data_IF_681588469601
#
_entry.id   IF_681588469601
#
_cell.length_a   1.000
_cell.length_b   1.000
_cell.length_c   1.000
_cell.angle_alpha   90.00
_cell.angle_beta   90.00
_cell.angle_gamma   90.00
#
_symmetry.space_group_name_H-M   'P 1'
#
loop_
_entity.id
_entity.type
_entity.pdbx_description
1 polymer ?
#
# COMPACT_ATOMS: atom_id res chain seq x y z
N UNK A 1 -31.81 2.42 14.92
CA UNK A 1 -29.99 2.75 15.78
C UNK A 1 -29.19 2.30 14.91
N UNK A 2 -28.80 1.41 13.90
CA UNK A 2 -27.49 1.70 13.75
C UNK A 2 -27.54 2.71 13.14
N UNK A 3 -27.43 3.47 12.27
CA UNK A 3 -27.29 4.74 11.48
C UNK A 3 -26.69 5.69 12.94
N UNK A 4 -26.76 5.71 14.22
CA UNK A 4 -26.20 6.60 15.24
C UNK A 4 -24.68 5.86 15.52
N UNK A 5 -24.75 4.50 15.39
CA UNK A 5 -22.83 3.84 15.13
C UNK A 5 -22.33 4.31 14.22
N UNK A 6 -22.66 4.24 13.13
CA UNK A 6 -21.77 4.82 11.96
C UNK A 6 -21.05 6.27 12.19
N UNK A 7 -22.14 7.02 12.88
CA UNK A 7 -21.77 8.37 13.19
C UNK A 7 -20.64 8.80 14.17
N UNK A 8 -20.83 7.73 15.11
CA UNK A 8 -20.06 7.76 16.25
C UNK A 8 -18.88 7.46 15.87
N UNK A 9 -18.41 6.04 14.85
CA UNK A 9 -17.39 5.75 14.53
C UNK A 9 -16.65 6.66 13.98
N UNK A 10 -17.01 7.63 12.54
CA UNK A 10 -16.74 8.44 11.60
C UNK A 10 -16.32 9.98 12.18
N UNK A 11 -17.25 10.09 13.35
CA UNK A 11 -16.31 11.30 14.49
C UNK A 11 -14.85 10.78 15.31
N UNK A 12 -14.96 9.57 15.39
CA UNK A 12 -14.14 9.26 16.51
C UNK A 12 -12.70 8.66 15.73
N UNK A 13 -12.75 8.74 13.95
CA UNK A 13 -11.55 8.47 13.33
C UNK A 13 -11.39 9.93 12.77
N UNK A 14 -12.58 10.67 12.83
CA UNK A 14 -12.20 12.10 12.44
C UNK A 14 -11.75 13.03 13.74
N UNK A 15 -11.76 12.44 14.86
CA UNK A 15 -10.92 13.26 16.04
C UNK A 15 -9.41 12.05 16.31
N UNK A 16 -9.48 10.98 16.04
CA UNK A 16 -8.43 10.53 16.36
C UNK A 16 -7.34 10.86 15.78
N UNK A 17 -7.15 11.39 14.05
CA UNK A 17 -6.22 11.88 13.26
C UNK A 17 -6.54 13.65 13.03
N UNK A 18 -6.87 14.20 14.32
CA UNK A 18 -6.71 15.71 14.58
C UNK A 18 -5.04 15.46 15.12
N UNK A 19 -4.04 15.68 14.64
CA UNK A 19 -2.45 16.22 15.15
C UNK A 19 -1.92 14.96 15.67
N UNK A 20 -1.54 13.82 14.79
CA UNK A 20 -0.37 12.97 14.82
C UNK A 20 0.64 13.53 14.07
N UNK A 21 1.31 14.17 14.30
CA UNK A 21 2.72 14.36 13.70
C UNK A 21 3.98 13.17 14.14
N UNK A 22 4.62 12.90 13.07
CA UNK A 22 5.80 11.98 13.12
C UNK A 22 6.93 13.52 13.03
N UNK A 23 8.39 12.94 13.83
CA UNK A 23 9.42 14.00 13.54
C UNK A 23 9.99 13.43 12.17
N UNK A 24 10.90 13.96 11.27
CA UNK A 24 10.94 13.80 10.33
C UNK A 24 12.55 12.86 10.22
N UNK A 25 13.07 13.04 10.89
CA UNK A 25 13.96 11.92 11.43
C UNK A 25 12.95 10.18 11.53
N UNK A 26 11.81 10.09 12.17
CA UNK A 26 11.47 8.75 12.76
C UNK A 26 10.93 8.69 11.03
N UNK A 27 10.39 9.48 10.23
CA UNK A 27 9.98 8.89 9.00
C UNK A 27 11.06 8.58 7.91
N UNK A 28 12.33 9.21 7.98
CA UNK A 28 13.26 8.87 7.54
C UNK A 28 13.88 7.46 7.76
N UNK A 29 13.99 7.24 8.61
CA UNK A 29 14.19 6.01 9.39
C UNK A 29 13.49 5.08 8.66
N UNK A 30 12.05 5.48 9.01
CA UNK A 30 10.98 4.51 9.08
C UNK A 30 11.09 3.78 7.50
N UNK A 31 10.86 4.66 6.76
CA UNK A 31 11.23 4.51 4.75
C UNK A 31 12.46 4.04 4.48
N UNK A 32 14.02 4.01 5.31
CA UNK A 32 15.05 3.19 4.72
C UNK A 32 14.67 1.89 5.46
N UNK A 33 14.29 1.52 6.97
CA UNK A 33 14.15 0.32 7.18
C UNK A 33 13.25 -0.33 6.17
N UNK A 34 12.31 0.40 5.50
CA UNK A 34 11.60 -0.58 4.89
C UNK A 34 12.47 -1.05 3.83
N UNK A 35 12.95 -0.35 2.69
CA UNK A 35 14.11 -0.29 2.03
C UNK A 35 14.90 -1.51 2.47
N UNK A 36 15.66 -1.31 3.83
CA UNK A 36 15.95 -2.66 3.69
C UNK A 36 15.69 -4.08 3.96
N UNK A 37 14.48 -3.64 4.72
CA UNK A 37 14.56 -5.30 4.81
C UNK A 37 13.55 -5.45 3.77
N UNK A 38 12.69 -4.55 2.88
CA UNK A 38 12.70 -5.04 1.74
C UNK A 38 13.15 -5.70 0.30
N UNK A 39 14.76 -5.27 0.51
CA UNK A 39 16.35 -5.83 -0.20
C UNK A 39 16.75 -7.03 0.25
N UNK A 40 16.51 -7.26 2.10
CA UNK A 40 16.62 -8.64 2.01
C UNK A 40 16.07 -9.86 1.85
N UNK A 41 14.74 -9.51 1.46
CA UNK A 41 13.92 -10.12 1.22
C UNK A 41 13.99 -10.75 -0.01
N UNK A 42 14.24 -9.77 -1.16
CA UNK A 42 14.80 -9.76 -2.42
C UNK A 42 15.73 -10.73 -2.71
N UNK A 43 16.92 -10.22 -1.86
CA UNK A 43 17.97 -11.60 -1.82
C UNK A 43 18.01 -12.80 -0.83
N UNK A 44 16.63 -13.05 -0.72
CA UNK A 44 16.52 -14.44 0.35
C UNK A 44 16.19 -15.50 -0.61
N UNK A 45 16.55 -16.25 0.11
CA UNK A 45 16.68 -17.89 -0.53
C UNK A 45 15.17 -18.60 0.55
N UNK A 46 15.37 -20.20 0.10
CA UNK A 46 14.42 -21.29 0.41
C UNK A 46 14.44 -21.00 1.93
N UNK A 47 15.47 -20.72 2.74
CA UNK A 47 16.22 -20.78 3.99
C UNK A 47 16.44 -19.59 4.87
N UNK A 48 15.82 -18.54 4.17
CA UNK A 48 15.82 -17.26 4.58
C UNK A 48 15.10 -16.60 4.38
N UNK A 49 13.77 -16.65 3.41
CA UNK A 49 13.28 -16.04 2.70
C UNK A 49 11.74 -15.61 4.04
N UNK A 50 11.41 -16.77 4.79
CA UNK A 50 10.28 -16.72 5.88
C UNK A 50 10.80 -15.77 6.67
N UNK A 51 12.32 -15.93 7.29
CA UNK A 51 12.36 -14.79 8.57
C UNK A 51 12.22 -13.44 7.91
N UNK A 52 12.83 -13.40 7.06
CA UNK A 52 12.99 -11.78 6.30
C UNK A 52 11.48 -10.95 5.64
N UNK A 53 10.69 -12.13 5.52
CA UNK A 53 9.47 -11.61 4.92
C UNK A 53 8.46 -11.41 6.16
N UNK A 54 8.67 -11.85 6.77
CA UNK A 54 7.93 -11.55 7.88
C UNK A 54 8.72 -10.67 9.08
N UNK A 55 9.81 -9.96 8.67
CA UNK A 55 10.14 -9.07 9.05
C UNK A 55 9.76 -7.69 8.60
N UNK A 56 9.56 -7.59 7.08
CA UNK A 56 9.17 -6.96 6.18
C UNK A 56 8.07 -6.61 6.55
N UNK A 57 6.97 -7.53 6.73
CA UNK A 57 5.97 -6.97 6.98
C UNK A 57 4.62 -7.10 8.30
N UNK A 58 6.01 -7.59 9.92
CA UNK A 58 6.16 -6.67 10.33
C UNK A 58 6.64 -5.26 10.43
N UNK A 59 7.79 -4.61 10.56
CA UNK A 59 7.48 -3.08 9.62
C UNK A 59 6.63 -2.64 8.86
N UNK A 60 5.92 -3.23 8.40
CA UNK A 60 4.89 -2.84 7.11
C UNK A 60 3.49 -2.09 8.41
N UNK A 61 3.11 -3.74 8.96
CA UNK A 61 2.10 -3.13 10.17
C UNK A 61 2.08 -2.64 11.15
N UNK A 62 3.66 -2.52 11.70
CA UNK A 62 3.09 -2.15 13.22
C UNK A 62 4.41 -1.26 13.53
N UNK A 63 4.92 -0.51 12.54
CA UNK A 63 6.08 0.44 12.67
C UNK A 63 4.97 1.91 12.36
N UNK A 64 5.42 2.60 13.31
CA UNK A 64 4.25 4.00 13.79
C UNK A 64 4.01 4.70 12.46
N UNK A 65 4.79 4.79 11.38
CA UNK A 65 4.92 5.74 10.07
C UNK A 65 4.62 4.52 8.84
N UNK A 66 5.29 3.34 8.68
CA UNK A 66 4.73 2.89 8.06
C UNK A 66 3.13 2.46 8.30
N UNK A 67 3.15 1.85 9.25
CA UNK A 67 1.40 1.36 9.43
C UNK A 67 0.34 2.17 8.76
N UNK A 68 0.24 3.42 8.69
CA UNK A 68 0.09 4.68 7.86
C UNK A 68 -0.12 4.27 6.46
N UNK A 69 0.23 3.77 6.14
CA UNK A 69 1.01 3.18 4.37
C UNK A 69 0.44 2.48 4.31
N UNK A 70 0.45 0.91 5.29
CA UNK A 70 0.29 -0.31 5.18
C UNK A 70 -1.45 -0.50 5.36
N UNK A 71 -2.33 0.27 6.28
CA UNK A 71 -3.32 0.76 6.59
C UNK A 71 -4.37 1.31 4.79
N UNK A 72 -3.74 2.37 4.36
CA UNK A 72 -4.19 2.53 2.84
C UNK A 72 -4.12 1.41 1.54
N UNK A 73 -3.26 0.56 1.89
CA UNK A 73 -3.42 -0.71 1.16
C UNK A 73 -4.28 -1.84 1.11
N UNK A 74 -4.82 -1.83 2.94
CA UNK A 74 -5.51 -2.61 3.38
C UNK A 74 -7.10 -2.17 3.06
N UNK A 75 -6.63 -0.95 2.59
CA UNK A 75 -8.10 -0.12 2.88
C UNK A 75 -9.21 -0.35 1.17
N UNK A 76 -8.44 -0.31 -0.07
CA UNK A 76 -8.75 -0.70 -0.98
C UNK A 76 -9.69 -2.02 -1.35
N UNK A 77 -10.48 -1.79 -2.02
CA UNK A 77 -11.40 -3.12 -2.08
C UNK A 77 -10.52 -3.65 -3.58
N UNK A 78 -9.81 -4.66 -3.08
CA UNK A 78 -9.10 -5.17 -4.63
C UNK A 78 -10.18 -6.97 -5.14
N UNK A 79 -11.36 -6.55 -4.68
CA UNK A 79 -11.96 -8.34 -5.00
C UNK A 79 -11.36 -9.18 -5.23
N UNK A 80 -10.18 -9.27 -4.22
CA UNK A 80 -8.73 -10.50 -3.64
C UNK A 80 -9.54 -11.78 -4.17
N UNK A 81 -10.53 -12.16 -3.82
CA UNK A 81 -10.84 -13.44 -3.78
C UNK A 81 -12.19 -13.84 -5.77
N UNK A 82 -12.17 -12.77 -6.20
CA UNK A 82 -13.05 -12.81 -7.62
C UNK A 82 -11.44 -12.81 -8.73
N UNK A 83 -10.48 -12.36 -8.18
CA UNK A 83 -9.04 -12.59 -8.50
C UNK A 83 -8.35 -13.66 -8.96
N UNK A 84 -8.30 -14.21 -7.34
CA UNK A 84 -7.86 -15.29 -7.13
C UNK A 84 -8.44 -16.68 -7.93
N UNK A 85 -9.85 -16.80 -7.93
CA UNK A 85 -10.73 -17.33 -8.49
C UNK A 85 -10.86 -17.59 -9.60
N UNK A 86 -10.43 -16.21 -10.45
CA UNK A 86 -9.95 -15.77 -12.39
C UNK A 86 -8.93 -16.74 -12.48
N UNK A 87 -7.84 -16.17 -11.77
CA UNK A 87 -6.54 -16.90 -12.05
C UNK A 87 -6.72 -18.37 -12.23
N UNK A 88 -7.07 -19.11 -10.59
CA UNK A 88 -6.99 -20.49 -10.70
C UNK A 88 -8.19 -21.06 -11.50
N UNK A 89 -9.14 -20.58 -12.39
CA UNK A 89 -9.75 -21.11 -13.13
C UNK A 89 -9.19 -20.79 -14.51
N UNK A 90 -8.23 -20.23 -14.96
CA UNK A 90 -6.92 -20.24 -16.13
C UNK A 90 -6.13 -21.04 -15.98
N UNK A 91 -5.60 -21.66 -17.03
CA UNK A 91 -5.02 -22.72 -17.64
C UNK A 91 -5.77 -23.59 -17.75
N UNK A 92 -4.59 -25.02 -18.15
CA UNK A 92 -5.53 -25.99 -18.58
C UNK A 92 -4.64 -27.50 -17.71
N UNK A 93 -4.26 -28.48 -18.41
CA UNK A 93 -3.96 -29.80 -17.84
C UNK A 93 -2.02 -29.23 -17.37
N UNK A 94 -1.86 -28.06 -17.74
CA UNK A 94 -0.42 -27.65 -17.88
C UNK A 94 0.08 -27.22 -16.56
N UNK A 95 1.46 -27.96 -15.29
CA UNK A 95 1.52 -26.71 -14.20
C UNK A 95 2.35 -25.79 -14.68
N UNK A 96 1.73 -24.61 -14.50
CA UNK A 96 2.43 -23.42 -14.87
C UNK A 96 2.17 -22.53 -16.12
N UNK A 97 0.76 -22.89 -16.05
CA UNK A 97 -0.37 -22.23 -17.28
C UNK A 97 -1.24 -21.46 -16.89
N UNK A 98 -1.08 -21.18 -15.54
CA UNK A 98 -2.38 -20.27 -15.07
C UNK A 98 -1.99 -18.58 -15.19
N UNK A 99 -2.75 -17.68 -15.66
CA UNK A 99 -2.93 -16.52 -16.42
C UNK A 99 -2.53 -15.60 -15.07
N UNK A 100 -1.31 -15.11 -14.82
CA UNK A 100 -1.35 -14.21 -13.77
C UNK A 100 -1.29 -12.46 -14.16
N UNK A 101 -2.41 -12.00 -14.07
CA UNK A 101 -2.96 -10.90 -14.10
C UNK A 101 -3.43 -9.80 -13.32
N UNK A 102 -1.98 -8.98 -13.25
CA UNK A 102 -2.54 -7.58 -12.31
C UNK A 102 -3.66 -6.60 -12.97
N UNK A 103 -4.25 -5.60 -11.92
CA UNK A 103 -4.87 -4.89 -12.52
C UNK A 103 -3.98 -3.58 -12.81
N UNK A 104 -4.67 -2.94 -13.98
CA UNK A 104 -3.90 -1.90 -14.85
C UNK A 104 -3.66 -0.40 -13.96
N UNK A 105 -4.62 -0.23 -12.78
CA UNK A 105 -4.65 0.59 -11.55
C UNK A 105 -3.74 0.31 -10.61
N UNK A 106 -2.73 1.52 -10.77
CA UNK A 106 -1.70 1.48 -9.69
C UNK A 106 -2.33 0.99 -8.24
N UNK A 107 -3.18 1.93 -7.72
CA UNK A 107 -3.67 1.89 -6.42
C UNK A 107 -4.28 0.20 -5.99
N UNK A 108 -4.99 -0.13 -7.20
CA UNK A 108 -5.52 -1.02 -6.67
C UNK A 108 -4.45 -2.69 -6.97
N UNK A 109 -3.64 -2.51 -8.20
CA UNK A 109 -2.37 -3.69 -8.28
C UNK A 109 -1.21 -3.46 -6.64
N UNK A 110 -0.90 -2.16 -6.19
CA UNK A 110 -0.40 -1.97 -5.14
C UNK A 110 -0.97 -2.47 -3.77
N UNK A 111 -2.47 -2.53 -3.74
CA UNK A 111 -3.11 -2.77 -2.74
C UNK A 111 -3.47 -4.72 -2.55
N UNK A 112 -3.32 -5.05 -4.03
CA UNK A 112 -3.58 -6.93 -4.59
C UNK A 112 -2.47 -6.83 -3.65
N UNK A 113 -1.34 -7.09 -4.52
CA UNK A 113 0.34 -7.43 -4.21
C UNK A 113 0.68 -7.38 -2.64
N UNK A 114 -0.18 -6.04 -2.10
CA UNK A 114 0.08 -6.30 -0.64
C UNK A 114 -0.76 -7.31 0.03
N UNK A 115 -2.13 -7.16 -0.56
CA UNK A 115 -2.89 -8.17 0.34
C UNK A 115 -2.24 -9.45 0.16
N UNK A 116 -1.98 -9.96 -1.16
CA UNK A 116 -1.56 -10.90 -1.20
C UNK A 116 -0.27 -11.66 -0.63
N UNK A 117 0.80 -10.53 -0.17
CA UNK A 117 2.05 -10.87 0.84
C UNK A 117 1.24 -11.02 1.95
N UNK A 118 0.28 -10.41 2.67
CA UNK A 118 -0.30 -10.97 3.88
C UNK A 118 -1.03 -12.08 4.28
N UNK A 119 -1.45 -12.81 2.60
CA UNK A 119 -2.38 -14.09 3.00
C UNK A 119 -1.17 -14.73 3.23
N UNK A 120 0.05 -14.78 2.37
CA UNK A 120 0.56 -15.60 2.47
C UNK A 120 1.36 -15.69 3.57
N UNK A 121 1.84 -14.75 4.77
CA UNK A 121 2.51 -14.64 5.77
C UNK A 121 1.19 -15.25 6.86
N UNK A 122 0.23 -15.21 6.74
CA UNK A 122 -0.84 -16.01 7.59
C UNK A 122 -1.29 -17.56 6.98
N UNK A 123 -0.48 -17.59 6.23
CA UNK A 123 -0.37 -19.32 5.72
C UNK A 123 -2.16 -19.47 5.09
N UNK A 124 -2.51 -17.96 4.95
CA UNK A 124 -4.09 -18.02 4.22
C UNK A 124 -4.27 -18.72 2.66
N UNK A 125 -3.10 -18.21 2.31
CA UNK A 125 -2.30 -18.84 0.70
C UNK A 125 -1.06 -19.69 1.04
N UNK A 126 -0.70 -20.59 -0.04
CA UNK A 126 0.31 -21.26 -0.20
C UNK A 126 1.28 -20.85 -1.03
N UNK A 127 2.22 -20.94 -0.50
CA UNK A 127 3.44 -20.11 -1.74
C UNK A 127 3.75 -20.95 -2.76
N UNK A 128 4.19 -22.20 -2.29
CA UNK A 128 4.54 -23.13 -3.25
C UNK A 128 3.78 -23.80 -4.04
N UNK A 129 2.74 -23.81 -3.55
CA UNK A 129 0.83 -23.99 -4.75
C UNK A 129 0.79 -22.81 -5.45
N UNK A 130 1.04 -21.34 -4.84
CA UNK A 130 1.21 -20.67 -5.82
C UNK A 130 2.06 -20.53 -6.83
N UNK A 131 3.00 -20.40 -6.73
CA UNK A 131 4.24 -20.61 -7.83
C UNK A 131 4.24 -21.88 -8.71
N UNK A 132 3.76 -23.00 -7.95
CA UNK A 132 3.85 -23.91 -8.71
C UNK A 132 2.60 -23.95 -9.81
N UNK A 133 1.72 -23.25 -9.88
CA UNK A 133 -0.01 -23.48 -10.70
C UNK A 133 0.63 -22.02 -11.38
N UNK A 134 1.18 -20.90 -11.16
CA UNK A 134 1.43 -19.62 -12.31
C UNK A 134 2.48 -19.53 -12.78
N UNK A 135 3.54 -20.13 -12.40
CA UNK A 135 4.70 -20.12 -13.02
C UNK A 135 5.47 -21.88 -13.06
N UNK A 136 4.61 -22.76 -12.89
CA UNK A 136 5.21 -24.21 -12.60
C UNK A 136 6.70 -24.51 -12.32
N UNK A 137 6.90 -23.39 -10.63
CA UNK A 137 8.11 -23.76 -10.00
C UNK A 137 8.04 -25.02 -9.13
N UNK A 138 9.40 -25.57 -9.55
CA UNK A 138 9.30 -27.10 -8.81
C UNK A 138 10.26 -26.84 -7.46
N UNK A 139 11.24 -26.10 -7.30
CA UNK A 139 11.91 -26.39 -6.21
C UNK A 139 11.80 -25.05 -5.32
N UNK A 140 12.16 -24.99 -4.30
CA UNK A 140 11.91 -24.05 -3.22
C UNK A 140 12.33 -22.59 -3.25
N UNK A 141 13.68 -22.65 -3.83
CA UNK A 141 14.56 -21.24 -4.48
C UNK A 141 14.02 -20.90 -5.60
N UNK A 142 13.81 -21.32 -6.36
CA UNK A 142 13.05 -21.02 -7.33
C UNK A 142 11.25 -20.62 -7.19
N UNK A 143 11.01 -21.28 -6.40
CA UNK A 143 9.58 -20.50 -5.79
C UNK A 143 9.70 -19.38 -5.29
N UNK A 144 10.86 -19.03 -4.58
CA UNK A 144 11.27 -17.64 -3.46
C UNK A 144 11.54 -17.01 -4.78
N UNK A 145 12.14 -17.16 -5.79
CA UNK A 145 12.68 -16.50 -6.89
C UNK A 145 11.39 -15.59 -7.97
N UNK A 146 10.51 -16.83 -8.19
CA UNK A 146 9.06 -16.48 -8.81
C UNK A 146 8.03 -15.45 -8.29
N UNK A 147 7.97 -15.28 -6.38
CA UNK A 147 7.59 -15.24 -5.89
C UNK A 147 8.07 -13.51 -5.67
N UNK A 148 9.24 -13.35 -5.38
CA UNK A 148 9.94 -12.39 -5.37
C UNK A 148 9.82 -11.73 -6.54
N UNK A 149 10.51 -12.08 -8.25
CA UNK A 149 9.70 -11.25 -8.83
C UNK A 149 8.29 -10.89 -9.14
N UNK A 150 7.67 -11.60 -9.15
CA UNK A 150 6.35 -11.32 -9.44
C UNK A 150 5.32 -10.45 -8.63
N UNK A 151 5.50 -10.81 -7.22
CA UNK A 151 5.03 -10.23 -6.02
C UNK A 151 5.62 -9.06 -5.11
N UNK A 152 6.76 -9.45 -4.29
CA UNK A 152 8.14 -8.48 -3.77
C UNK A 152 7.82 -7.20 -4.64
N UNK A 153 8.32 -7.73 -5.72
CA UNK A 153 9.63 -6.81 -6.21
C UNK A 153 8.73 -5.71 -6.54
N UNK A 154 7.69 -5.63 -7.38
CA UNK A 154 6.67 -4.62 -7.74
C UNK A 154 6.08 -4.08 -7.12
N UNK A 155 5.43 -4.26 -5.79
CA UNK A 155 5.00 -4.30 -4.74
C UNK A 155 5.93 -2.81 -3.78
N UNK A 156 7.33 -3.37 -3.37
CA UNK A 156 8.60 -2.77 -3.30
C UNK A 156 8.95 -1.84 -4.08
N UNK A 157 8.84 -1.97 -5.44
CA UNK A 157 9.24 -1.18 -6.21
C UNK A 157 8.23 0.12 -6.16
N UNK A 158 6.92 0.06 -6.25
CA UNK A 158 5.54 0.94 -6.11
C UNK A 158 5.74 1.60 -5.00
N UNK A 159 5.53 0.89 -3.91
CA UNK A 159 5.81 1.80 -2.53
C UNK A 159 6.47 2.89 -2.38
N UNK A 160 8.12 2.60 -2.62
CA UNK A 160 9.54 3.26 -2.84
C UNK A 160 9.26 4.72 -3.38
N UNK A 161 8.48 4.57 -4.94
CA UNK A 161 8.62 5.75 -5.58
C UNK A 161 7.14 6.52 -4.69
N UNK A 162 6.60 5.95 -3.92
CA UNK A 162 5.79 6.58 -2.93
C UNK A 162 6.03 7.39 -2.20
N UNK A 163 6.99 6.38 -1.21
CA UNK A 163 7.77 7.01 0.35
C UNK A 163 8.59 8.52 -0.66
N UNK A 164 9.61 8.09 -1.78
CA UNK A 164 10.13 9.00 -2.40
C UNK A 164 9.75 10.74 -2.56
N UNK A 165 8.34 10.52 -3.02
CA UNK A 165 7.15 11.49 -3.47
C UNK A 165 6.86 12.27 -2.28
N UNK A 166 6.44 11.27 -1.14
CA UNK A 166 6.46 11.89 0.32
C UNK A 166 7.56 12.63 0.44
N UNK A 167 8.79 12.60 0.47
CA UNK A 167 10.29 13.18 1.26
C UNK A 167 10.26 14.34 0.40
N UNK A 168 9.44 14.20 -1.14
CA UNK A 168 10.08 15.69 -1.97
C UNK A 168 8.89 16.55 -1.30
N UNK A 169 7.76 16.02 -1.05
CA UNK A 169 6.50 16.98 -0.93
C UNK A 169 6.89 17.82 0.23
N UNK A 170 7.61 17.10 1.26
CA UNK A 170 7.84 17.24 3.12
C UNK A 170 8.52 18.19 2.92
N UNK A 171 9.92 18.20 1.92
CA UNK A 171 10.85 18.79 2.18
C UNK A 171 10.67 20.19 1.36
N UNK A 172 9.55 20.13 0.10
CA UNK A 172 9.17 21.66 -0.15
C UNK A 172 8.24 21.93 0.35
N UNK A 173 7.26 21.46 1.16
CA UNK A 173 6.55 22.30 1.95
C UNK A 173 6.39 22.45 3.18
N UNK A 174 7.12 22.08 3.81
CA UNK A 174 7.73 21.95 5.68
C UNK A 174 9.00 22.77 5.54
N UNK A 175 9.36 22.72 4.59
CA UNK A 175 11.29 23.07 4.81
C UNK A 175 11.57 22.64 5.81
N UNK A 176 11.74 23.49 6.85
CA UNK A 176 13.20 23.57 8.00
C UNK A 176 12.31 22.63 9.24
N UNK A 177 10.95 22.61 8.93
CA UNK A 177 10.13 22.14 10.06
C UNK A 177 10.49 20.76 10.36
N UNK A 178 10.78 20.05 11.60
CA UNK A 178 11.29 18.77 12.01
C UNK A 178 9.55 17.63 12.19
N UNK A 179 8.40 18.98 12.27
CA UNK A 179 7.09 18.09 12.36
C UNK A 179 6.66 17.80 11.11
N UNK A 180 6.18 16.78 10.71
CA UNK A 180 5.51 16.44 9.69
C UNK A 180 4.19 15.79 10.01
N UNK A 181 2.93 16.09 9.30
CA UNK A 181 1.75 15.73 9.83
C UNK A 181 1.40 14.75 9.23
N UNK A 182 0.31 14.10 9.77
CA UNK A 182 -0.12 12.84 9.17
C UNK A 182 -0.74 12.62 7.77
N UNK A 183 -1.13 14.22 6.94
CA UNK A 183 -1.60 13.75 6.18
C UNK A 183 -0.56 13.77 4.74
N UNK A 184 0.44 14.14 4.89
CA UNK A 184 1.81 14.02 3.96
C UNK A 184 2.46 12.70 3.68
N UNK A 185 1.46 11.46 4.92
CA UNK A 185 1.77 10.38 4.22
C UNK A 185 0.91 9.22 4.04
N UNK A 186 0.45 9.95 3.04
CA UNK A 186 -1.15 9.53 2.56
C UNK A 186 -0.68 9.02 1.12
N UNK A 187 -0.74 7.91 0.65
CA UNK A 187 0.24 7.61 -1.20
C UNK A 187 -0.99 7.74 -1.86
N UNK A 188 -2.17 7.81 -1.60
CA UNK A 188 -2.96 7.73 -2.69
C UNK A 188 -3.84 9.24 -2.92
N UNK A 189 -3.26 10.43 -1.93
CA UNK A 189 -3.63 11.51 -1.96
C UNK A 189 -3.38 12.16 -3.76
N UNK A 190 -4.30 12.73 -4.12
CA UNK A 190 -4.13 13.74 -5.09
C UNK A 190 -3.68 14.69 -4.83
N UNK A 191 -2.57 15.40 -5.21
CA UNK A 191 -1.75 16.62 -4.34
C UNK A 191 -2.20 17.62 -5.91
N UNK A 192 -2.57 17.40 -7.04
CA UNK A 192 -3.01 17.85 -8.34
C UNK A 192 -4.41 19.42 -7.57
N UNK A 193 -5.09 18.91 -6.99
CA UNK A 193 -5.75 19.89 -6.48
C UNK A 193 -4.50 21.41 -5.79
N UNK A 194 -4.17 22.26 -6.57
CA UNK A 194 -4.32 23.59 -5.74
C UNK A 194 -5.33 24.53 -5.62
N UNK A 195 -5.39 24.52 -3.93
CA UNK A 195 -6.43 25.36 -3.90
C UNK A 195 -5.84 27.24 -3.51
N UNK A 196 -6.52 27.66 -4.78
CA UNK A 196 -5.97 28.85 -5.02
C UNK A 196 -6.87 30.04 -4.51
N UNK A 197 -6.75 30.55 -2.99
CA UNK A 197 -7.97 31.29 -2.25
C UNK A 197 -8.11 30.64 -0.76
N UNK A 198 -8.60 31.50 0.07
CA UNK A 198 -9.32 31.48 1.14
C UNK A 198 -10.79 30.68 1.29
N UNK A 199 -10.40 28.80 0.96
CA UNK A 199 -11.75 28.16 1.57
C UNK A 199 -11.84 27.69 2.76
N UNK A 200 -12.91 27.62 3.57
CA UNK A 200 -13.36 26.87 4.02
C UNK A 200 -14.07 26.18 3.59
N UNK A 201 -13.25 24.38 3.92
CA UNK A 201 -13.74 23.36 3.55
C UNK A 201 -14.61 22.65 4.78
N UNK A 202 -15.52 22.03 5.17
CA UNK A 202 -16.50 21.70 5.51
C UNK A 202 -16.74 20.32 5.20
N UNK A 203 -16.91 19.28 5.85
CA UNK A 203 -17.20 17.83 5.49
C UNK A 203 -16.25 17.61 4.40
N UNK A 204 -16.43 15.84 3.85
CA UNK A 204 -15.79 15.13 3.25
C UNK A 204 -15.60 14.94 1.66
N UNK A 205 -14.69 15.87 1.11
CA UNK A 205 -14.55 16.24 -0.11
C UNK A 205 -13.40 15.59 -0.48
N UNK A 206 -13.54 13.96 -1.02
CA UNK A 206 -12.75 13.69 -1.81
C UNK A 206 -13.13 14.33 -3.37
N UNK A 207 -11.85 15.24 -3.90
CA UNK A 207 -11.69 15.83 -4.87
C UNK A 207 -10.84 14.81 -5.62
N UNK A 208 -11.30 14.70 -7.17
CA UNK A 208 -10.88 13.98 -8.14
C UNK A 208 -10.71 14.73 -9.13
N UNK A 209 -9.88 14.02 -10.17
CA UNK A 209 -9.59 14.35 -11.61
C UNK A 209 -10.63 15.45 -12.48
N UNK A 210 -10.44 16.74 -12.60
CA UNK A 210 -11.03 17.47 -13.04
C UNK A 210 -11.78 18.65 -12.89
N UNK A 211 -12.14 18.64 -11.23
CA UNK A 211 -12.69 19.92 -10.76
C UNK A 211 -12.02 21.03 -10.58
N UNK A 212 -12.50 21.98 -11.60
CA UNK A 212 -12.73 23.88 -11.32
C UNK A 212 -14.08 24.46 -9.89
N UNK A 213 -13.00 24.62 -9.13
CA UNK A 213 -14.21 25.93 -8.65
C UNK A 213 -13.32 27.03 -8.64
N UNK A 214 -15.05 27.50 -9.73
CA UNK A 214 -14.82 28.96 -10.22
C UNK A 214 -16.06 29.50 -9.00
N UNK A 215 -15.57 31.02 -8.28
CA UNK A 215 -16.32 31.69 -7.48
C UNK A 215 -17.43 32.24 -8.23
N UNK A 216 -18.64 32.27 -7.80
CA UNK A 216 -20.08 32.65 -8.44
C UNK A 216 -20.00 33.75 -7.32
N UNK A 217 -19.28 34.85 -7.83
CA UNK A 217 -19.97 36.65 -7.29
C UNK A 217 -21.69 36.15 -7.53
N UNK A 218 -22.25 36.33 -6.46
CA UNK A 218 -23.43 37.09 -6.33
C UNK A 218 -23.73 37.95 -6.05
N UNK A 219 -23.75 38.83 -7.30
CA UNK A 219 -24.23 40.12 -7.26
C UNK A 219 -25.65 40.59 -6.63
#
# INVERSE_FOLDING_TARGET
MFLKRKRLYSLALKYKYMSVNFDKKQVELSFRKFSDYADDVLSSNCHTFYTRFNILLHHCEYDEVMSIISSQLKSIDVHFEDWWEKGMSTGGSFIGSKDFNLPVGENERDSLLYQFCLKINTGSLDLKLFCLDFFGSHDLDETVWDFNDAIVKPLVRSINYKLENIFYTVTKSLGATQEIPVQFLYVYQDYSTSIIGNVKISGDGAIGDGAKIEKKSIL
#
